data_IF_665269361162
#
_entry.id   IF_665269361162
#
_cell.length_a   1.000
_cell.length_b   1.000
_cell.length_c   1.000
_cell.angle_alpha   90.00
_cell.angle_beta   90.00
_cell.angle_gamma   90.00
#
_symmetry.space_group_name_H-M   'P 1'
#
loop_
_entity.id
_entity.type
_entity.pdbx_description
1 polymer ?
#
# COMPACT_ATOMS: atom_id res chain seq x y z
N UNK A 1 1.96 22.30 1.07
CA UNK A 1 3.48 22.62 1.47
C UNK A 1 3.29 24.21 2.48
N UNK A 2 2.75 24.80 2.02
CA UNK A 2 3.74 26.47 2.66
C UNK A 2 3.28 26.53 3.89
N UNK A 3 2.09 25.48 4.75
CA UNK A 3 2.04 25.59 6.28
C UNK A 3 3.06 25.13 6.93
N UNK A 4 4.21 23.84 6.15
CA UNK A 4 4.59 23.13 6.98
C UNK A 4 6.18 24.31 6.83
N UNK A 5 6.74 24.33 5.66
CA UNK A 5 7.39 25.23 5.83
C UNK A 5 7.42 26.69 6.36
N UNK A 6 5.89 27.54 6.88
CA UNK A 6 5.97 28.64 7.43
C UNK A 6 6.43 28.19 9.01
N UNK A 7 5.74 26.49 9.45
CA UNK A 7 6.14 26.24 10.82
C UNK A 7 7.49 26.22 11.00
N UNK A 8 8.01 25.67 10.20
CA UNK A 8 9.34 25.07 10.48
C UNK A 8 10.21 26.40 10.90
N UNK A 9 10.07 27.50 9.22
CA UNK A 9 10.91 28.59 9.60
C UNK A 9 10.53 29.19 11.05
N UNK A 10 9.13 29.26 11.61
CA UNK A 10 8.93 30.12 12.75
C UNK A 10 10.06 29.18 13.78
N UNK A 11 9.85 27.76 14.11
CA UNK A 11 10.58 27.23 15.22
C UNK A 11 12.28 27.30 14.82
N UNK A 12 12.57 27.93 13.41
CA UNK A 12 13.89 28.15 13.57
C UNK A 12 14.11 29.12 13.93
N UNK A 13 13.68 30.49 14.09
CA UNK A 13 13.79 31.66 14.50
C UNK A 13 13.68 31.45 16.36
N UNK A 14 12.45 31.20 16.61
CA UNK A 14 12.46 30.69 17.87
C UNK A 14 13.93 30.28 18.54
N UNK A 15 14.66 29.37 18.00
CA UNK A 15 15.95 28.74 18.20
C UNK A 15 16.97 29.87 18.54
N UNK A 16 16.72 31.18 18.67
CA UNK A 16 17.42 32.57 18.92
C UNK A 16 17.36 32.64 19.86
N UNK A 17 16.13 32.21 20.73
CA UNK A 17 15.85 32.57 22.23
C UNK A 17 15.57 31.50 22.87
N UNK A 18 14.98 30.56 22.59
CA UNK A 18 15.00 29.22 23.20
C UNK A 18 15.65 27.83 22.36
N UNK A 19 16.15 26.73 23.21
CA UNK A 19 17.01 25.49 22.95
C UNK A 19 16.06 24.39 21.84
N UNK A 20 16.03 24.48 21.02
CA UNK A 20 14.98 23.11 20.41
C UNK A 20 16.11 22.60 19.30
N UNK A 21 15.39 21.23 19.41
CA UNK A 21 16.23 19.79 18.63
C UNK A 21 15.04 19.51 17.61
N UNK A 22 15.22 19.74 16.21
CA UNK A 22 14.73 19.43 15.01
C UNK A 22 15.09 18.13 14.63
N UNK A 23 14.27 16.58 14.54
CA UNK A 23 14.48 15.73 13.68
C UNK A 23 13.53 15.18 12.94
N UNK A 24 14.11 15.52 11.79
CA UNK A 24 12.98 15.66 10.57
C UNK A 24 13.38 13.47 9.77
N UNK A 25 12.46 13.40 9.58
CA UNK A 25 12.39 11.77 8.55
C UNK A 25 11.62 12.12 7.66
N UNK A 26 12.16 11.64 6.53
CA UNK A 26 11.39 11.39 4.91
C UNK A 26 11.62 10.45 4.42
N UNK A 27 11.18 10.11 3.33
CA UNK A 27 11.10 9.17 2.24
C UNK A 27 12.03 10.00 1.35
N UNK A 28 12.73 8.86 0.60
CA UNK A 28 13.99 9.23 -0.29
C UNK A 28 13.51 10.68 -0.86
N UNK A 29 14.53 11.52 -1.15
CA UNK A 29 14.31 12.90 -1.67
C UNK A 29 15.57 13.24 -3.19
N UNK A 30 15.34 13.27 -3.61
CA UNK A 30 16.53 13.75 -4.58
C UNK A 30 17.20 14.93 -4.39
N UNK A 31 16.99 15.85 -3.08
CA UNK A 31 18.00 16.91 -2.58
C UNK A 31 18.04 16.68 -1.23
N UNK A 32 18.17 15.86 -1.18
CA UNK A 32 18.17 16.08 0.90
C UNK A 32 19.43 16.94 1.36
N UNK A 33 20.15 17.13 0.95
CA UNK A 33 21.55 17.74 1.28
C UNK A 33 20.80 19.15 1.37
N UNK A 34 19.81 19.86 0.78
CA UNK A 34 19.15 21.23 0.46
C UNK A 34 18.63 20.99 1.90
N UNK A 35 17.42 20.24 1.89
CA UNK A 35 16.58 20.01 3.21
C UNK A 35 18.04 20.00 4.71
N UNK A 36 18.71 19.74 4.27
CA UNK A 36 19.94 19.24 5.76
C UNK A 36 20.26 20.63 5.98
N UNK A 37 20.78 21.19 4.73
CA UNK A 37 21.71 22.60 5.24
C UNK A 37 20.06 23.85 5.71
N UNK A 38 18.95 23.71 4.73
CA UNK A 38 18.15 24.82 5.55
C UNK A 38 17.60 24.47 6.91
N UNK A 39 17.58 23.02 7.35
CA UNK A 39 17.33 22.76 8.72
C UNK A 39 18.34 22.90 9.45
N UNK A 40 19.15 23.30 9.39
CA UNK A 40 21.04 23.32 10.20
C UNK A 40 21.12 21.99 10.59
N UNK A 41 20.62 21.16 10.22
CA UNK A 41 20.94 19.28 11.01
C UNK A 41 21.67 18.75 9.64
N UNK A 42 22.33 18.05 10.83
CA UNK A 42 23.20 16.55 10.09
C UNK A 42 22.30 15.55 9.25
N UNK A 43 22.52 15.37 7.92
CA UNK A 43 22.10 14.41 7.34
C UNK A 43 22.10 12.86 7.37
N UNK A 44 21.33 11.87 7.96
CA UNK A 44 21.94 10.42 7.84
C UNK A 44 20.73 9.83 6.71
N UNK A 45 21.65 8.77 5.66
CA UNK A 45 20.70 8.41 5.00
C UNK A 45 20.88 6.63 4.88
N UNK A 46 19.77 6.35 4.63
CA UNK A 46 20.16 4.85 4.24
C UNK A 46 18.90 4.37 3.56
N UNK A 47 19.15 2.90 2.72
CA UNK A 47 18.77 1.96 1.86
C UNK A 47 18.04 0.83 2.54
N UNK A 48 18.51 1.05 3.40
CA UNK A 48 18.35 -0.25 4.70
C UNK A 48 16.76 -0.59 4.53
N UNK A 49 16.45 -1.95 3.86
CA UNK A 49 14.98 -2.45 4.13
C UNK A 49 14.96 -3.80 5.12
N UNK A 50 14.63 -4.08 6.07
CA UNK A 50 14.65 -4.98 6.65
C UNK A 50 14.28 -6.42 5.91
N UNK A 51 13.94 -6.15 5.18
CA UNK A 51 12.93 -7.35 3.83
C UNK A 51 13.21 -6.64 2.57
N UNK A 52 14.10 -7.81 1.34
CA UNK A 52 14.02 -7.48 0.09
C UNK A 52 13.30 -6.98 -0.67
N UNK A 53 13.30 -5.76 -1.29
CA UNK A 53 11.83 -5.47 -2.24
C UNK A 53 12.26 -5.57 -3.47
N UNK A 54 11.44 -6.52 -4.13
CA UNK A 54 11.81 -7.18 -5.50
C UNK A 54 10.27 -6.95 -6.42
N UNK A 55 10.79 -5.96 -7.43
CA UNK A 55 9.81 -5.19 -7.88
C UNK A 55 9.76 -5.87 -9.75
N UNK A 56 8.69 -5.55 -10.24
CA UNK A 56 8.28 -6.42 -11.43
C UNK A 56 7.05 -5.70 -12.03
N UNK A 57 7.23 -5.56 -13.22
CA UNK A 57 6.16 -5.07 -13.98
C UNK A 57 5.45 -5.97 -15.05
N UNK A 58 3.91 -6.13 -14.73
CA UNK A 58 3.00 -6.81 -15.59
C UNK A 58 2.21 -6.25 -16.75
N UNK A 59 2.98 -6.73 -18.06
CA UNK A 59 2.19 -6.11 -19.44
C UNK A 59 1.63 -7.08 -19.85
N UNK A 60 0.26 -6.44 -20.56
CA UNK A 60 -0.17 -7.82 -21.59
C UNK A 60 0.07 -10.04 -21.14
N UNK A 61 -0.41 -9.83 -19.94
CA UNK A 61 -0.92 -11.08 -18.93
C UNK A 61 0.74 -11.72 -19.00
N UNK A 62 2.10 -11.02 -18.80
CA UNK A 62 3.49 -11.36 -18.84
C UNK A 62 3.99 -10.76 -17.72
N UNK A 63 5.03 -10.88 -16.50
CA UNK A 63 5.46 -10.49 -15.59
C UNK A 63 6.67 -10.06 -15.81
N UNK A 64 7.18 -9.31 -16.06
CA UNK A 64 8.98 -8.74 -16.24
C UNK A 64 9.59 -8.71 -14.84
N UNK A 65 10.70 -9.27 -14.93
CA UNK A 65 11.73 -7.94 -14.09
C UNK A 65 12.21 -6.68 -13.73
N UNK A 66 12.27 -6.13 -12.76
CA UNK A 66 12.92 -4.55 -13.10
C UNK A 66 14.01 -4.70 -12.40
N UNK A 67 15.15 -3.62 -12.99
CA UNK A 67 14.99 -2.89 -13.98
C UNK A 67 15.00 -3.08 -15.43
N UNK A 68 15.73 -4.79 -15.74
CA UNK A 68 16.14 -5.30 -16.65
C UNK A 68 14.88 -5.73 -17.68
N UNK A 69 13.67 -5.70 -17.09
CA UNK A 69 12.48 -6.00 -18.13
C UNK A 69 12.67 -7.51 -18.57
N UNK A 70 13.20 -8.42 -17.90
CA UNK A 70 13.18 -9.39 -18.48
C UNK A 70 12.01 -10.51 -18.25
N UNK A 71 11.45 -11.39 -19.00
CA UNK A 71 10.27 -12.25 -19.07
C UNK A 71 10.35 -13.22 -17.32
N UNK A 72 10.04 -13.17 -16.71
CA UNK A 72 9.58 -13.65 -15.58
C UNK A 72 8.93 -15.46 -15.60
N UNK A 73 7.61 -14.76 -15.94
CA UNK A 73 6.13 -15.74 -16.37
C UNK A 73 4.97 -15.10 -17.08
N UNK A 74 4.58 -16.12 -17.70
CA UNK A 74 3.21 -16.07 -17.81
C UNK A 74 1.75 -15.84 -16.70
N UNK A 75 0.89 -15.16 -17.20
CA UNK A 75 -0.14 -14.97 -16.20
C UNK A 75 -1.49 -15.70 -16.80
N UNK A 76 -2.11 -16.91 -16.46
CA UNK A 76 -2.90 -17.23 -17.26
C UNK A 76 -4.54 -15.86 -16.35
N UNK A 77 -5.02 -15.66 -17.41
CA UNK A 77 -6.65 -14.70 -17.57
C UNK A 77 -7.33 -15.70 -16.80
N UNK A 78 -8.52 -14.76 -15.62
CA UNK A 78 -9.38 -15.23 -14.89
C UNK A 78 -10.37 -14.33 -15.27
N UNK A 79 -11.73 -14.56 -15.50
CA UNK A 79 -12.75 -13.77 -15.73
C UNK A 79 -12.47 -12.58 -16.30
N UNK A 80 -11.94 -12.67 -17.60
CA UNK A 80 -11.81 -11.49 -18.14
C UNK A 80 -10.69 -10.62 -17.82
N UNK A 81 -10.23 -10.63 -16.36
CA UNK A 81 -9.32 -9.63 -15.58
C UNK A 81 -7.91 -10.47 -15.86
N UNK A 82 -6.68 -10.01 -16.30
CA UNK A 82 -5.18 -10.07 -16.09
C UNK A 82 -5.08 -9.66 -14.69
N UNK A 83 -5.62 -9.04 -14.35
CA UNK A 83 -5.20 -8.38 -12.62
C UNK A 83 -5.83 -8.96 -11.50
N UNK A 84 -6.69 -9.83 -11.82
CA UNK A 84 -7.38 -10.59 -11.39
C UNK A 84 -6.44 -12.22 -10.73
N UNK A 85 -6.32 -12.47 -12.35
CA UNK A 85 -4.99 -13.65 -12.69
C UNK A 85 -3.76 -13.61 -11.49
N UNK A 86 -3.08 -12.23 -11.86
CA UNK A 86 -1.87 -11.99 -11.05
C UNK A 86 -2.18 -12.28 -9.54
N UNK A 87 -3.01 -11.76 -8.98
CA UNK A 87 -3.75 -11.60 -7.56
C UNK A 87 -3.70 -13.26 -6.69
N UNK A 88 -4.27 -13.64 -7.69
CA UNK A 88 -4.82 -15.14 -7.34
C UNK A 88 -3.40 -16.46 -7.65
N UNK A 89 -2.23 -15.69 -7.93
CA UNK A 89 -0.61 -16.20 -7.83
C UNK A 89 -0.37 -16.15 -6.63
N UNK A 90 -1.10 -15.03 -5.67
CA UNK A 90 -0.17 -14.84 -4.46
C UNK A 90 -0.87 -15.91 -3.55
N UNK A 91 0.15 -16.54 -2.85
CA UNK A 91 -0.14 -17.29 -1.58
C UNK A 91 -0.26 -16.18 0.24
N UNK A 92 0.17 -15.17 -0.43
CA UNK A 92 0.32 -14.41 0.45
C UNK A 92 -0.43 -12.79 0.75
N UNK A 93 -1.11 -12.45 1.87
CA UNK A 93 -1.83 -11.64 1.52
C UNK A 93 -1.36 -10.13 0.57
N UNK A 94 -2.49 -9.58 0.21
CA UNK A 94 -2.08 -8.77 -0.78
C UNK A 94 -2.61 -7.41 -0.61
N UNK A 95 -2.03 -6.44 -0.94
CA UNK A 95 -2.39 -5.13 -0.97
C UNK A 95 -2.37 -4.35 -2.38
N UNK A 96 -3.60 -3.81 -2.88
CA UNK A 96 -3.87 -3.30 -4.08
C UNK A 96 -4.11 -1.89 -4.62
N UNK A 97 -3.49 -1.20 -4.36
CA UNK A 97 -3.61 0.28 -4.55
C UNK A 97 -4.19 0.45 -6.34
N UNK A 98 -5.19 1.24 -6.06
CA UNK A 98 -6.27 1.38 -7.85
C UNK A 98 -6.40 2.81 -7.02
N UNK A 99 -6.88 3.92 -8.33
CA UNK A 99 -6.72 4.68 -8.65
C UNK A 99 -8.39 5.81 -8.46
N UNK A 100 -9.28 5.19 -8.21
CA UNK A 100 -10.70 5.75 -7.93
C UNK A 100 -11.25 4.77 -6.25
N UNK A 101 -12.14 5.35 -5.51
CA UNK A 101 -13.09 4.66 -5.05
C UNK A 101 -14.37 4.08 -5.14
N UNK A 102 -14.52 3.87 -6.52
CA UNK A 102 -15.23 3.33 -7.39
C UNK A 102 -14.53 1.82 -8.11
N UNK A 103 -13.25 2.14 -8.29
CA UNK A 103 -12.32 0.91 -8.70
C UNK A 103 -12.04 0.14 -7.26
N UNK A 104 -11.87 0.66 -6.30
CA UNK A 104 -11.61 -0.26 -5.09
C UNK A 104 -12.50 -0.76 -4.44
N UNK A 105 -13.87 -0.31 -4.81
CA UNK A 105 -15.55 -0.94 -4.93
C UNK A 105 -15.45 -2.24 -6.04
N UNK A 106 -15.17 -1.58 -6.98
CA UNK A 106 -15.64 -2.81 -8.41
C UNK A 106 -14.78 -4.24 -8.18
N UNK A 107 -13.06 -3.68 -7.95
CA UNK A 107 -12.11 -4.83 -7.47
C UNK A 107 -12.27 -5.38 -6.61
N UNK A 108 -12.68 -5.43 -5.26
CA UNK A 108 -12.67 -5.51 -4.19
C UNK A 108 -13.74 -6.61 -4.32
N UNK A 109 -15.14 -6.00 -5.04
CA UNK A 109 -16.55 -7.34 -5.16
C UNK A 109 -15.71 -8.42 -5.98
N UNK A 110 -15.18 -8.20 -7.29
CA UNK A 110 -15.32 -8.98 -8.50
C UNK A 110 -14.16 -9.88 -7.44
N UNK A 111 -12.97 -9.52 -6.98
CA UNK A 111 -12.08 -10.41 -6.32
C UNK A 111 -12.36 -11.47 -5.40
N UNK A 112 -13.33 -10.98 -4.52
CA UNK A 112 -13.79 -11.39 -3.94
C UNK A 112 -15.18 -12.58 -4.08
N UNK A 113 -15.57 -12.60 -4.99
CA UNK A 113 -16.25 -13.87 -5.92
C UNK A 113 -15.32 -15.10 -6.56
N UNK A 114 -14.53 -14.54 -6.65
CA UNK A 114 -13.23 -15.41 -7.24
C UNK A 114 -12.71 -16.28 -6.24
N UNK A 115 -12.30 -15.17 -4.88
CA UNK A 115 -11.96 -15.94 -3.70
C UNK A 115 -13.19 -16.64 -3.41
N UNK A 116 -14.22 -16.76 -2.94
CA UNK A 116 -15.07 -17.37 -2.87
C UNK A 116 -15.28 -18.58 -3.76
N UNK A 117 -15.19 -18.42 -4.80
CA UNK A 117 -15.31 -19.95 -5.72
C UNK A 117 -14.01 -20.35 -5.81
N UNK A 118 -12.72 -20.16 -5.74
CA UNK A 118 -11.86 -20.97 -5.23
C UNK A 118 -11.88 -21.39 -4.32
N UNK A 119 -11.80 -21.09 -2.83
CA UNK A 119 -11.56 -21.24 -1.35
C UNK A 119 -12.24 -21.34 -0.57
N UNK A 120 -14.24 -21.91 -1.29
CA UNK A 120 -15.45 -22.46 -0.46
C UNK A 120 -15.27 -22.99 0.55
N UNK A 121 -13.98 -23.74 1.11
CA UNK A 121 -14.02 -24.71 2.07
C UNK A 121 -12.94 -24.28 2.91
N UNK A 122 -11.93 -23.65 2.76
CA UNK A 122 -10.93 -23.01 3.77
C UNK A 122 -11.21 -22.11 5.00
N UNK A 123 -12.30 -21.56 4.98
CA UNK A 123 -12.33 -20.54 6.64
C UNK A 123 -13.38 -21.37 7.35
N UNK A 124 -12.47 -21.56 8.55
CA UNK A 124 -12.90 -22.26 9.82
C UNK A 124 -14.27 -20.95 9.88
N UNK A 125 -15.55 -21.78 10.93
CA UNK A 125 -16.41 -21.13 11.19
C UNK A 125 -16.13 -19.79 12.02
N UNK A 126 -14.67 -19.93 13.06
CA UNK A 126 -14.10 -19.11 13.61
C UNK A 126 -13.44 -18.05 13.12
N UNK A 127 -13.16 -18.15 11.80
CA UNK A 127 -12.37 -16.99 10.94
C UNK A 127 -13.79 -16.04 10.40
N UNK A 128 -15.09 -16.61 10.05
CA UNK A 128 -16.44 -16.23 9.52
C UNK A 128 -16.64 -15.41 10.62
N UNK A 129 -17.10 -15.70 12.06
CA UNK A 129 -17.39 -15.19 13.62
C UNK A 129 -16.74 -13.73 13.18
N UNK A 130 -14.83 -13.57 13.13
CA UNK A 130 -14.20 -13.22 13.58
C UNK A 130 -14.84 -11.47 12.37
N UNK A 131 -14.73 -12.24 11.23
CA UNK A 131 -15.16 -10.97 10.36
C UNK A 131 -16.59 -10.42 10.13
N UNK A 132 -17.78 -11.15 10.90
CA UNK A 132 -18.86 -10.74 10.85
C UNK A 132 -18.73 -9.28 12.20
N UNK A 133 -18.22 -10.32 13.00
CA UNK A 133 -17.87 -8.79 14.28
C UNK A 133 -16.77 -7.86 13.60
N UNK A 134 -16.05 -7.87 12.80
CA UNK A 134 -15.67 -6.35 12.12
C UNK A 134 -16.35 -6.28 11.40
N UNK A 135 -17.14 -6.57 10.60
CA UNK A 135 -18.45 -5.53 10.13
C UNK A 135 -19.15 -5.00 10.98
N UNK A 136 -19.75 -5.81 11.65
CA UNK A 136 -20.58 -5.13 12.56
C UNK A 136 -20.03 -3.74 13.66
N UNK A 137 -18.69 -3.81 14.16
CA UNK A 137 -18.10 -2.86 14.23
C UNK A 137 -17.62 -1.76 13.28
N UNK A 138 -17.56 -1.48 11.76
CA UNK A 138 -17.21 -0.86 11.10
C UNK A 138 -18.79 0.00 10.63
N UNK A 139 -19.43 -0.52 11.05
CA UNK A 139 -20.75 -0.39 10.94
C UNK A 139 -21.37 0.03 8.90
N UNK A 140 -20.33 -0.89 8.46
CA UNK A 140 -20.39 -1.07 6.67
C UNK A 140 -20.76 -2.22 6.04
N UNK A 141 -21.25 -2.19 5.56
CA UNK A 141 -22.11 -3.72 4.62
C UNK A 141 -21.36 -3.98 3.99
N UNK A 142 -19.29 -4.58 3.66
CA UNK A 142 -18.73 -4.50 3.20
C UNK A 142 -18.59 -6.17 2.94
N UNK A 143 -19.99 -6.54 1.33
CA UNK A 143 -19.33 -7.99 1.91
C UNK A 143 -18.21 -9.08 1.51
N UNK A 144 -17.77 -8.17 0.57
CA UNK A 144 -16.06 -8.73 0.23
C UNK A 144 -15.51 -9.07 1.54
N UNK A 145 -15.57 -8.83 2.82
CA UNK A 145 -14.85 -8.73 4.00
C UNK A 145 -15.30 -10.11 4.49
N UNK A 146 -16.47 -11.02 4.31
CA UNK A 146 -16.66 -12.43 4.46
C UNK A 146 -16.18 -12.89 3.57
N UNK A 147 -15.43 -12.89 2.46
CA UNK A 147 -15.21 -13.32 1.54
C UNK A 147 -13.65 -13.29 1.55
N UNK A 148 -12.57 -12.40 2.98
CA UNK A 148 -11.92 -12.28 3.01
C UNK A 148 -10.97 -10.89 2.04
N UNK A 149 -11.88 -10.27 1.55
CA UNK A 149 -11.13 -9.19 1.01
C UNK A 149 -11.85 -7.51 1.28
N UNK A 150 -10.79 -6.97 1.63
CA UNK A 150 -11.52 -5.80 2.46
C UNK A 150 -10.98 -4.55 1.20
N UNK A 151 -11.73 -3.75 1.33
CA UNK A 151 -11.54 -2.39 0.84
C UNK A 151 -10.93 -1.42 1.48
N UNK A 152 -10.42 -0.06 1.36
CA UNK A 152 -10.03 0.87 2.20
C UNK A 152 -10.29 2.39 1.19
N UNK A 153 -11.06 3.50 1.21
CA UNK A 153 -11.03 4.65 0.52
C UNK A 153 -11.31 5.72 1.65
N UNK A 154 -10.91 6.79 1.57
CA UNK A 154 -10.47 7.85 2.32
C UNK A 154 -12.47 8.24 2.85
N UNK A 155 -13.39 7.68 2.78
CA UNK A 155 -14.73 7.56 3.40
C UNK A 155 -14.89 7.60 4.52
#
# INVERSE_FOLDING_TARGET
AVKLELLINFILILQETAKFRILAMSATLDNPNDFAKWLRAELFQSNFRPVVLRETVFYRNQLFSFPDLKLIKEIKQVDDSPIIGLMLQRKKPLLVFVSTKKMTKTLSLSFSKVIQQKYKQEATEVLLQRRQQLLDKLQQKIQSVLNGVCQHSSD
#
